data_IF_149473491222
#
_entry.id   IF_149473491222
#
_cell.length_a   1.000
_cell.length_b   1.000
_cell.length_c   1.000
_cell.angle_alpha   90.00
_cell.angle_beta   90.00
_cell.angle_gamma   90.00
#
_symmetry.space_group_name_H-M   'P 1'
#
loop_
_entity.id
_entity.type
_entity.pdbx_description
1 polymer ?
#
# COMPACT_ATOMS: atom_id res chain seq x y z
N UNK A 1 11.65 -12.09 -28.38
CA UNK A 1 9.92 -11.73 -28.90
C UNK A 1 9.14 -10.52 -27.95
N UNK A 2 8.92 -9.76 -28.70
CA UNK A 2 7.95 -8.98 -27.89
C UNK A 2 6.62 -9.43 -26.92
N UNK A 3 6.45 -8.52 -25.91
CA UNK A 3 6.04 -8.83 -24.46
C UNK A 3 5.51 -7.85 -24.22
N UNK A 4 4.85 -8.01 -23.02
CA UNK A 4 4.30 -6.57 -22.29
C UNK A 4 4.94 -6.06 -21.80
N UNK A 5 6.46 -5.91 -21.27
CA UNK A 5 7.60 -5.68 -20.45
C UNK A 5 8.58 -5.34 -21.63
N UNK A 6 8.17 -5.24 -22.53
CA UNK A 6 9.26 -4.57 -23.56
C UNK A 6 10.14 -3.63 -23.98
N UNK A 7 8.95 -2.47 -23.11
CA UNK A 7 9.33 -1.32 -22.97
C UNK A 7 9.59 -0.71 -22.13
N UNK A 8 9.31 -1.46 -20.56
CA UNK A 8 10.04 -1.97 -19.33
C UNK A 8 11.45 -2.06 -19.25
N UNK A 9 11.65 -3.05 -20.74
CA UNK A 9 12.93 -3.59 -20.47
C UNK A 9 14.00 -2.89 -21.62
N UNK A 10 13.68 -2.09 -22.00
CA UNK A 10 14.35 -0.95 -23.15
C UNK A 10 15.01 -0.07 -21.79
N UNK A 11 14.24 0.34 -20.95
CA UNK A 11 14.59 1.19 -20.32
C UNK A 11 15.48 0.22 -18.90
N UNK A 12 14.97 -0.82 -17.81
CA UNK A 12 15.51 -1.09 -16.70
C UNK A 12 16.71 -2.63 -17.61
N UNK A 13 16.83 -2.94 -18.99
CA UNK A 13 17.80 -4.33 -19.03
C UNK A 13 17.08 -5.57 -19.07
N UNK A 14 17.88 -5.86 -19.28
CA UNK A 14 17.54 -7.30 -19.29
C UNK A 14 17.70 -8.21 -18.08
N UNK A 15 18.79 -8.09 -17.96
CA UNK A 15 19.12 -8.70 -16.33
C UNK A 15 18.35 -8.39 -15.15
N UNK A 16 17.74 -6.58 -15.00
CA UNK A 16 16.91 -6.27 -14.23
C UNK A 16 15.45 -6.70 -14.40
N UNK A 17 15.32 -6.93 -15.73
CA UNK A 17 13.94 -7.69 -15.46
C UNK A 17 13.91 -9.72 -15.16
N UNK A 18 15.25 -9.90 -15.48
CA UNK A 18 15.03 -11.58 -14.84
C UNK A 18 14.89 -11.26 -13.26
N UNK A 19 15.74 -10.25 -12.59
CA UNK A 19 15.72 -9.65 -11.33
C UNK A 19 13.89 -10.23 -11.12
N UNK A 20 13.48 -8.98 -11.40
CA UNK A 20 12.15 -8.65 -10.76
C UNK A 20 10.88 -9.59 -11.21
N UNK A 21 11.22 -10.36 -12.09
CA UNK A 21 10.47 -11.78 -12.63
C UNK A 21 10.77 -12.68 -11.64
N UNK A 22 11.90 -12.63 -10.62
CA UNK A 22 11.61 -14.15 -9.58
C UNK A 22 11.87 -13.40 -8.01
N UNK A 23 11.33 -11.80 -8.23
CA UNK A 23 11.23 -11.38 -7.18
C UNK A 23 9.65 -11.63 -6.60
N UNK A 24 9.62 -11.68 -5.35
CA UNK A 24 8.25 -11.72 -4.33
C UNK A 24 7.87 -10.41 -3.83
N UNK A 25 6.62 -9.79 -3.62
CA UNK A 25 6.57 -8.65 -2.80
C UNK A 25 5.79 -8.83 -2.25
N UNK A 26 5.62 -9.06 -1.06
CA UNK A 26 4.37 -8.59 -0.06
C UNK A 26 3.70 -7.15 0.55
N UNK A 27 2.36 -6.63 0.11
CA UNK A 27 1.79 -5.84 0.24
C UNK A 27 0.73 -5.63 1.35
N UNK A 28 0.68 -4.75 2.25
CA UNK A 28 -0.04 -4.90 3.37
C UNK A 28 -1.16 -3.67 3.20
N UNK A 29 -2.44 -3.77 2.67
CA UNK A 29 -3.39 -3.55 2.11
C UNK A 29 -3.65 -3.05 1.14
N UNK A 30 -4.62 -2.90 0.56
CA UNK A 30 -5.16 -2.84 -0.76
C UNK A 30 -6.30 -2.08 -1.25
N UNK A 31 -5.82 -0.63 -0.44
CA UNK A 31 -6.37 0.63 -0.75
C UNK A 31 -6.26 1.28 -1.68
N UNK A 32 -6.51 2.65 -1.68
CA UNK A 32 -6.16 3.94 -2.57
C UNK A 32 -4.44 4.32 -2.53
N UNK A 33 -3.68 3.90 -1.33
CA UNK A 33 -2.24 3.31 -1.77
C UNK A 33 -1.90 2.12 -2.65
N UNK A 34 -2.19 0.76 -1.62
CA UNK A 34 -1.63 -0.15 -1.95
C UNK A 34 -2.03 -1.17 -3.11
N UNK A 35 -3.04 -0.82 -3.54
CA UNK A 35 -3.69 -1.00 -4.93
C UNK A 35 -2.84 -0.78 -6.03
N UNK A 36 -2.25 0.84 -6.47
CA UNK A 36 -1.93 1.45 -7.14
C UNK A 36 -0.34 0.79 -6.93
N UNK A 37 0.27 0.69 -5.95
CA UNK A 37 1.21 0.29 -6.09
C UNK A 37 1.39 -1.10 -6.43
N UNK A 38 0.34 -1.86 -6.06
CA UNK A 38 0.19 -3.41 -7.02
C UNK A 38 0.19 -3.49 -8.35
N UNK A 39 -0.72 -2.50 -9.17
CA UNK A 39 -0.88 -2.32 -10.14
C UNK A 39 0.73 -2.08 -10.98
N UNK A 40 1.41 -0.84 -10.35
CA UNK A 40 2.60 -0.71 -11.09
C UNK A 40 3.55 -1.89 -11.12
N UNK A 41 3.48 -2.71 -9.65
CA UNK A 41 4.50 -3.47 -9.67
C UNK A 41 4.69 -4.84 -10.45
N UNK A 42 3.40 -5.20 -11.11
CA UNK A 42 2.89 -6.34 -11.39
C UNK A 42 2.89 -5.58 -13.36
N UNK A 43 2.83 -4.20 -13.62
CA UNK A 43 3.28 -3.62 -14.78
C UNK A 43 4.64 -3.99 -14.97
N UNK A 44 5.38 -3.85 -14.27
CA UNK A 44 6.97 -3.75 -14.12
C UNK A 44 7.43 -5.02 -14.26
N UNK A 45 6.50 -6.07 -14.09
CA UNK A 45 7.36 -8.00 -14.28
C UNK A 45 7.58 -8.52 -13.26
N UNK A 46 6.83 -7.80 -12.12
CA UNK A 46 7.18 -8.15 -10.56
C UNK A 46 6.62 -10.09 -10.56
N UNK A 47 7.39 -11.05 -10.55
CA UNK A 47 6.96 -12.37 -10.73
C UNK A 47 6.43 -12.85 -9.68
N UNK A 48 6.04 -12.36 -8.20
CA UNK A 48 5.34 -12.68 -7.49
C UNK A 48 4.80 -11.75 -7.02
N UNK A 49 3.55 -11.35 -5.84
CA UNK A 49 2.99 -11.04 -5.09
C UNK A 49 1.86 -11.86 -3.83
N UNK A 50 2.26 -11.42 -2.85
CA UNK A 50 1.39 -11.04 -2.10
C UNK A 50 0.28 -10.17 -1.61
N UNK A 51 -0.77 -10.24 -1.21
CA UNK A 51 -1.79 -9.25 -1.19
C UNK A 51 -2.51 -9.61 -0.15
N UNK A 52 -2.54 -8.64 1.28
CA UNK A 52 -2.77 -9.05 2.37
C UNK A 52 -3.73 -7.47 2.77
N UNK A 53 -4.86 -7.80 2.81
CA UNK A 53 -6.58 -7.23 3.47
C UNK A 53 -7.31 -7.76 3.43
N UNK A 54 -8.01 -7.60 4.73
CA UNK A 54 -9.68 -8.25 4.96
C UNK A 54 -10.43 -7.90 4.69
N UNK A 55 -10.29 -6.24 3.92
CA UNK A 55 -11.66 -5.81 3.68
C UNK A 55 -12.45 -6.00 2.01
N UNK A 56 -13.14 -5.66 2.22
CA UNK A 56 -14.76 -5.95 1.46
C UNK A 56 -14.68 -4.14 0.55
N UNK A 57 -14.69 -4.42 -0.38
CA UNK A 57 -14.87 -2.96 -1.96
C UNK A 57 -16.03 -2.68 -0.96
N UNK A 58 -15.94 -1.54 -0.99
CA UNK A 58 -17.56 -0.77 -0.44
C UNK A 58 -17.61 1.13 -0.98
N UNK A 59 -18.51 0.88 -1.74
CA UNK A 59 -18.99 2.24 -2.84
C UNK A 59 -18.24 3.45 -2.48
N UNK A 60 -18.13 3.83 -1.40
CA UNK A 60 -16.94 4.86 -0.63
C UNK A 60 -15.77 5.14 -1.31
N UNK A 61 -15.19 3.35 -1.85
CA UNK A 61 -13.70 3.29 -2.36
C UNK A 61 -13.51 3.68 -3.61
N UNK A 62 -14.96 3.59 -4.79
CA UNK A 62 -14.78 3.93 -5.86
C UNK A 62 -14.05 5.23 -6.44
N UNK A 63 -14.11 6.40 -5.70
CA UNK A 63 -13.36 7.82 -5.61
C UNK A 63 -12.14 7.68 -5.82
N UNK A 64 -11.44 6.63 -5.51
CA UNK A 64 -9.95 6.38 -5.24
C UNK A 64 -9.01 4.77 -5.03
N UNK A 65 -9.93 3.63 -5.24
CA UNK A 65 -9.61 2.53 -5.25
C UNK A 65 -9.12 1.78 -6.43
N UNK A 66 -8.55 1.75 -6.93
CA UNK A 66 -8.12 1.17 -8.68
C UNK A 66 -8.86 -0.10 -8.95
N UNK A 67 -9.13 -0.96 -8.08
CA UNK A 67 -10.05 -2.01 -7.87
C UNK A 67 -11.51 -2.00 -7.84
N UNK A 68 -11.76 -0.77 -6.91
CA UNK A 68 -13.36 -0.18 -6.61
C UNK A 68 -14.11 0.30 -7.88
N UNK A 69 -15.24 -0.74 -8.15
CA UNK A 69 -15.83 -0.41 -9.57
C UNK A 69 -17.18 -0.72 -9.19
N UNK A 70 -18.60 -0.56 -9.74
CA UNK A 70 -19.94 -0.69 -9.66
C UNK A 70 -20.01 -2.64 -9.35
N UNK A 71 -19.05 -3.26 -10.24
CA UNK A 71 -19.29 -5.01 -10.35
C UNK A 71 -18.66 -5.41 -8.93
N UNK A 72 -17.78 -4.52 -8.69
CA UNK A 72 -16.28 -4.79 -7.94
C UNK A 72 -17.08 -4.73 -6.29
N UNK A 73 -17.95 -3.89 -5.92
CA UNK A 73 -18.66 -3.86 -4.45
C UNK A 73 -19.15 -4.98 -3.44
N UNK A 74 -18.57 -5.01 -2.70
CA UNK A 74 -18.71 -6.43 -1.79
C UNK A 74 -17.92 -7.46 -1.92
N UNK A 75 -17.29 -7.76 -3.13
CA UNK A 75 -15.83 -8.40 -2.81
C UNK A 75 -14.65 -8.34 -1.94
N UNK A 76 -13.94 -9.02 -1.78
CA UNK A 76 -13.14 -8.77 -0.91
C UNK A 76 -11.51 -7.82 -1.84
N UNK A 77 -11.34 -7.16 -1.36
CA UNK A 77 -10.16 -6.11 -2.09
C UNK A 77 -9.18 -7.28 -2.91
N UNK A 78 -8.70 -7.86 -1.57
CA UNK A 78 -7.23 -8.81 -2.40
C UNK A 78 -7.58 -9.69 -3.88
N UNK A 79 -8.76 -10.30 -3.43
CA UNK A 79 -9.59 -11.11 -4.72
C UNK A 79 -9.83 -10.63 -5.80
N UNK A 80 -10.24 -9.22 -5.93
CA UNK A 80 -10.28 -8.20 -6.92
C UNK A 80 -9.12 -8.01 -7.34
N UNK A 81 -8.01 -7.42 -6.72
CA UNK A 81 -6.97 -7.30 -7.11
C UNK A 81 -5.98 -8.29 -7.86
N UNK A 82 -6.11 -9.75 -7.24
CA UNK A 82 -5.87 -11.10 -7.93
C UNK A 82 -6.00 -10.94 -9.61
N UNK A 83 -7.35 -11.04 -9.59
CA UNK A 83 -8.17 -11.36 -10.48
C UNK A 83 -7.57 -10.28 -11.61
N UNK A 84 -7.58 -8.85 -11.27
CA UNK A 84 -6.76 -7.84 -11.79
C UNK A 84 -5.47 -7.92 -12.08
N UNK A 85 -4.66 -8.36 -11.36
CA UNK A 85 -3.11 -8.96 -11.58
C UNK A 85 -3.07 -9.86 -12.93
N UNK A 86 -3.60 -11.02 -12.42
CA UNK A 86 -3.86 -12.08 -13.59
C UNK A 86 -4.54 -11.40 -15.17
N UNK A 87 -4.74 -10.92 -14.99
CA UNK A 87 -5.46 -10.24 -16.30
C UNK A 87 -4.45 -9.83 -17.04
N UNK A 88 -3.67 -8.50 -16.19
CA UNK A 88 -2.55 -8.04 -16.65
C UNK A 88 -1.35 -9.02 -16.89
N UNK A 89 -0.77 -9.97 -16.31
CA UNK A 89 0.36 -10.49 -16.25
C UNK A 89 -0.06 -11.71 -15.60
N UNK A 90 -0.42 -12.82 -16.35
CA UNK A 90 -1.19 -14.35 -16.33
C UNK A 90 0.15 -15.18 -15.07
N UNK A 91 1.25 -14.82 -15.32
CA UNK A 91 2.32 -15.85 -15.42
C UNK A 91 2.78 -15.51 -13.53
N UNK A 92 2.17 -14.36 -13.30
CA UNK A 92 2.61 -13.63 -11.79
C UNK A 92 2.08 -14.58 -10.66
N UNK A 93 2.78 -15.13 -9.95
CA UNK A 93 2.05 -15.92 -8.60
C UNK A 93 1.23 -14.86 -7.64
N UNK A 94 0.68 -15.21 -7.13
CA UNK A 94 -0.68 -14.35 -6.26
C UNK A 94 -1.06 -14.97 -5.41
N UNK A 95 -0.52 -14.39 -4.21
CA UNK A 95 -0.78 -15.56 -2.56
C UNK A 95 -1.95 -14.51 -2.18
N UNK A 96 -2.97 -14.92 -1.61
CA UNK A 96 -3.86 -13.86 -1.53
C UNK A 96 -4.33 -14.21 0.21
N UNK A 97 -4.05 -13.33 1.46
CA UNK A 97 -4.55 -13.47 2.57
C UNK A 97 -5.67 -12.15 3.26
N UNK A 98 -6.79 -12.93 3.28
CA UNK A 98 -7.96 -12.33 3.50
C UNK A 98 -7.98 -11.99 5.34
N UNK A 99 -6.94 -11.49 5.90
CA UNK A 99 -6.66 -11.21 7.11
C UNK A 99 -6.23 -10.16 7.11
N UNK A 100 -6.31 -9.54 8.61
CA UNK A 100 -6.05 -8.26 9.22
C UNK A 100 -4.32 -8.58 10.01
N UNK A 101 -3.22 -7.46 9.43
CA UNK A 101 -1.97 -7.86 9.86
C UNK A 101 -2.14 -7.07 11.38
N UNK A 102 -1.53 -7.73 12.27
CA UNK A 102 -1.57 -7.34 13.74
C UNK A 102 -0.32 -7.93 14.25
N UNK A 103 0.22 -7.20 15.46
CA UNK A 103 1.00 -8.17 16.14
C UNK A 103 1.26 -9.42 16.49
N UNK A 104 -0.19 -10.34 16.75
CA UNK A 104 -0.87 -11.13 17.07
C UNK A 104 -0.65 -12.48 16.18
N UNK A 105 -1.11 -11.96 14.92
CA UNK A 105 -0.56 -12.58 13.59
C UNK A 105 0.58 -12.73 12.77
N UNK A 106 1.61 -12.21 12.89
CA UNK A 106 2.77 -11.50 12.22
C UNK A 106 3.15 -12.97 12.04
N UNK A 107 3.61 -14.42 12.49
CA UNK A 107 4.03 -15.26 13.10
C UNK A 107 3.60 -16.03 11.41
N UNK A 108 2.54 -15.65 10.84
CA UNK A 108 1.37 -16.71 9.72
C UNK A 108 1.97 -15.64 8.95
N UNK A 109 3.23 -14.94 8.61
CA UNK A 109 4.19 -14.05 7.62
C UNK A 109 5.59 -14.73 7.79
N UNK A 110 5.97 -15.45 6.86
CA UNK A 110 7.88 -15.41 6.58
C UNK A 110 8.33 -14.40 6.05
N UNK A 111 8.92 -13.12 7.14
CA UNK A 111 9.36 -12.10 6.09
C UNK A 111 10.51 -12.28 5.21
N UNK A 112 11.16 -13.52 6.10
CA UNK A 112 12.60 -13.82 4.93
C UNK A 112 12.27 -14.37 3.74
N UNK A 113 11.16 -14.82 2.79
CA UNK A 113 10.79 -15.25 1.81
C UNK A 113 10.27 -13.98 1.13
N UNK A 114 10.14 -13.05 1.23
CA UNK A 114 9.82 -11.49 0.34
C UNK A 114 11.17 -11.01 -0.24
N UNK A 115 11.36 -10.75 -0.83
CA UNK A 115 12.20 -9.94 -1.76
C UNK A 115 11.71 -8.30 -1.37
N UNK A 116 10.93 -8.07 -0.78
CA UNK A 116 10.51 -6.54 -0.53
C UNK A 116 8.74 -6.87 -0.05
N UNK A 117 8.83 -5.73 1.37
CA UNK A 117 7.37 -5.30 2.16
C UNK A 117 7.41 -4.17 1.49
N UNK A 118 5.73 -3.81 0.98
CA UNK A 118 5.16 -2.80 1.29
C UNK A 118 4.18 -2.44 2.42
N UNK A 119 4.27 -1.57 2.97
CA UNK A 119 3.55 -0.95 3.71
C UNK A 119 2.44 0.23 3.51
N UNK A 120 0.66 -0.42 3.00
CA UNK A 120 0.37 0.59 2.96
C UNK A 120 -0.73 0.42 3.48
N UNK A 121 -1.20 0.00 5.16
CA UNK A 121 -1.95 0.11 6.10
C UNK A 121 -2.21 1.51 6.54
N UNK A 122 -3.06 1.56 7.44
CA UNK A 122 -3.40 3.00 7.71
C UNK A 122 -3.54 2.82 9.35
N UNK A 123 -3.21 1.81 9.72
CA UNK A 123 -3.14 1.51 11.39
C UNK A 123 -1.63 1.78 11.71
N UNK A 124 -1.51 2.57 12.93
CA UNK A 124 -0.24 2.58 13.59
C UNK A 124 0.38 1.55 14.27
N UNK A 125 -0.32 0.55 14.67
CA UNK A 125 -0.09 -0.22 15.37
C UNK A 125 0.53 -1.56 13.79
N UNK A 126 -0.18 -1.87 13.44
CA UNK A 126 0.37 -2.48 12.44
C UNK A 126 1.69 -2.24 11.54
N UNK A 127 1.50 -0.77 11.51
CA UNK A 127 2.66 -0.41 10.61
C UNK A 127 4.22 -0.39 11.54
N UNK A 128 4.08 -0.59 12.98
CA UNK A 128 5.52 -0.40 13.42
C UNK A 128 5.50 -1.65 13.76
N UNK A 129 4.23 -2.90 13.71
CA UNK A 129 5.28 -4.18 13.83
C UNK A 129 5.54 -4.74 12.81
N UNK A 130 4.80 -3.93 11.27
CA UNK A 130 5.54 -4.68 10.05
C UNK A 130 7.19 -4.27 9.88
N UNK A 131 7.33 -2.88 10.54
CA UNK A 131 8.48 -2.40 10.52
C UNK A 131 9.72 -3.43 11.06
N UNK A 132 9.36 -3.62 12.44
CA UNK A 132 9.81 -4.53 13.58
C UNK A 132 10.02 -5.78 12.73
N UNK A 133 9.34 -6.36 12.59
CA UNK A 133 9.23 -7.72 11.71
C UNK A 133 10.27 -7.78 10.30
N UNK A 134 10.14 -6.32 10.25
CA UNK A 134 11.06 -6.25 8.29
C UNK A 134 12.44 -6.09 8.99
N UNK A 135 12.63 -6.19 9.89
CA UNK A 135 14.85 -5.33 10.49
C UNK A 135 14.82 -6.30 11.23
N UNK A 136 13.87 -7.58 12.06
CA UNK A 136 13.92 -8.92 12.06
C UNK A 136 14.79 -9.69 11.48
N UNK A 137 14.22 -9.78 10.58
CA UNK A 137 14.42 -10.31 9.01
C UNK A 137 15.17 -10.25 8.16
N UNK A 138 15.58 -8.70 8.22
CA UNK A 138 16.54 -8.00 7.18
C UNK A 138 15.93 -7.94 6.26
N UNK A 139 14.32 -8.05 5.94
CA UNK A 139 13.75 -7.67 4.75
C UNK A 139 13.41 -6.34 4.21
N UNK A 140 14.23 -6.08 3.50
CA UNK A 140 13.52 -4.39 2.37
C UNK A 140 12.38 -3.75 2.67
N UNK A 141 12.27 -2.58 3.38
CA UNK A 141 10.65 -2.13 3.48
C UNK A 141 10.26 -0.95 3.15
N UNK A 142 9.20 -0.45 2.61
CA UNK A 142 9.30 0.81 2.76
C UNK A 142 7.30 1.35 3.15
N UNK A 143 7.31 2.13 3.38
CA UNK A 143 6.35 2.90 4.17
C UNK A 143 5.81 3.68 3.94
N UNK A 144 4.17 3.66 3.15
CA UNK A 144 3.21 5.04 2.82
C UNK A 144 3.01 5.62 4.51
N UNK A 145 3.22 6.80 4.43
CA UNK A 145 2.71 7.55 4.97
C UNK A 145 1.41 8.37 4.92
N UNK A 146 0.34 9.68 5.67
CA UNK A 146 -0.62 9.56 4.98
C UNK A 146 -1.10 10.60 4.20
N UNK A 147 -1.96 10.22 3.48
CA UNK A 147 -2.31 10.36 2.26
C UNK A 147 -3.63 11.10 2.15
N UNK A 148 -4.46 10.60 3.42
CA UNK A 148 -5.42 11.72 3.42
C UNK A 148 -5.50 12.88 3.68
N UNK A 149 -6.61 13.51 3.11
CA UNK A 149 -7.17 15.03 3.73
C UNK A 149 -5.62 16.11 2.94
N UNK A 150 -5.63 15.81 1.51
CA UNK A 150 -4.75 16.37 0.51
C UNK A 150 -4.91 16.28 -0.80
N UNK A 151 -4.71 17.77 -1.04
CA UNK A 151 -4.85 17.82 -2.57
C UNK A 151 -3.67 18.19 -3.46
N UNK A 152 -2.54 18.22 -2.92
CA UNK A 152 -1.58 18.32 -3.97
C UNK A 152 -0.63 16.90 -4.25
N UNK A 153 -0.55 16.03 -4.93
CA UNK A 153 -0.16 15.09 -5.43
C UNK A 153 1.66 15.37 -5.55
N UNK A 154 1.97 16.16 -6.03
CA UNK A 154 3.28 16.93 -6.66
C UNK A 154 4.12 17.17 -4.95
N UNK A 155 3.36 17.12 -3.66
CA UNK A 155 4.19 17.09 -2.93
C UNK A 155 4.48 15.68 -2.03
N UNK A 156 4.32 15.15 -2.61
CA UNK A 156 4.75 13.55 -2.21
C UNK A 156 6.50 13.10 -2.36
N UNK A 157 7.03 12.76 -1.17
CA UNK A 157 8.81 12.98 -1.05
C UNK A 157 9.37 11.65 -1.05
N UNK A 158 10.13 10.85 -1.20
CA UNK A 158 11.14 9.53 -0.72
C UNK A 158 12.09 9.96 0.47
N UNK A 159 11.63 9.28 1.61
CA UNK A 159 12.99 9.99 2.63
C UNK A 159 13.23 9.11 3.42
N UNK A 160 13.74 8.93 4.30
CA UNK A 160 14.17 8.35 5.84
C UNK A 160 13.50 9.27 6.45
N UNK A 161 12.67 8.02 7.66
CA UNK A 161 11.43 8.54 8.44
C UNK A 161 11.99 9.39 9.26
N UNK A 162 13.41 9.79 9.53
CA UNK A 162 13.67 11.12 10.64
C UNK A 162 14.04 12.28 9.83
N UNK A 163 14.12 12.16 8.38
CA UNK A 163 13.82 13.50 7.66
C UNK A 163 12.84 13.76 7.14
N UNK A 164 11.85 13.50 7.82
CA UNK A 164 10.40 14.01 7.31
C UNK A 164 10.22 15.10 8.10
N UNK A 165 8.85 15.55 7.57
CA UNK A 165 8.40 16.89 8.36
C UNK A 165 7.02 17.10 7.94
N UNK A 166 6.08 17.51 8.75
CA UNK A 166 4.89 18.32 8.43
C UNK A 166 3.78 17.34 8.68
N UNK A 167 3.80 15.98 8.10
CA UNK A 167 3.33 14.72 8.40
C UNK A 167 2.61 14.48 9.68
N UNK A 168 1.62 14.81 10.02
CA UNK A 168 1.30 14.06 11.30
C UNK A 168 1.73 12.60 11.96
N UNK A 169 1.43 11.66 10.85
CA UNK A 169 1.48 10.27 10.64
C UNK A 169 3.29 9.77 11.37
N UNK A 170 4.06 10.49 9.99
CA UNK A 170 5.09 10.23 10.57
C UNK A 170 5.89 10.88 11.55
N UNK A 171 5.17 12.18 12.13
CA UNK A 171 5.44 12.15 13.05
C UNK A 171 5.16 11.58 14.60
N UNK A 172 4.12 10.61 14.40
CA UNK A 172 3.92 9.34 15.57
C UNK A 172 4.81 8.39 15.07
N UNK A 173 5.12 8.04 13.64
CA UNK A 173 5.69 6.53 13.19
C UNK A 173 7.07 7.21 13.73
N UNK A 174 8.08 8.69 13.64
CA UNK A 174 8.89 8.88 13.89
C UNK A 174 9.45 8.29 15.21
N UNK A 175 8.22 9.10 16.51
CA UNK A 175 8.60 8.91 18.17
C UNK A 175 8.58 7.18 18.64
N UNK A 176 7.63 6.14 17.73
CA UNK A 176 7.34 5.19 18.09
C UNK A 176 8.73 4.16 18.20
N UNK A 177 9.23 4.31 16.62
CA UNK A 177 9.73 3.73 15.75
C UNK A 177 11.51 4.20 16.85
N UNK A 178 11.96 5.66 16.83
CA UNK A 178 12.92 5.79 18.05
C UNK A 178 12.97 5.18 19.19
N UNK A 179 11.66 4.56 19.97
CA UNK A 179 11.79 4.69 21.26
C UNK A 179 11.76 2.49 21.08
N UNK A 180 11.90 1.95 20.11
CA UNK A 180 12.12 0.22 19.42
C UNK A 180 13.92 0.71 18.96
N UNK A 181 14.30 1.55 18.90
CA UNK A 181 16.13 1.65 18.12
C UNK A 181 15.57 1.21 16.67
N UNK A 182 14.67 1.62 16.21
CA UNK A 182 14.37 1.73 14.27
C UNK A 182 15.98 2.72 13.89
N UNK A 183 16.68 2.28 13.01
CA UNK A 183 17.70 3.56 12.87
C UNK A 183 17.47 3.87 11.28
N UNK A 184 16.74 3.88 11.04
CA UNK A 184 16.16 3.85 9.41
C UNK A 184 14.96 3.35 8.94
N UNK A 185 13.75 3.98 7.95
CA UNK A 185 12.67 3.27 7.22
C UNK A 185 12.57 4.44 5.99
N UNK A 186 12.68 3.47 4.83
CA UNK A 186 12.00 3.81 3.71
C UNK A 186 10.84 4.74 3.74
N UNK A 187 10.38 5.60 3.38
CA UNK A 187 9.10 6.34 3.91
C UNK A 187 8.24 7.32 2.57
N UNK A 188 7.42 7.00 2.51
CA UNK A 188 6.75 7.80 0.90
C UNK A 188 6.05 8.63 1.80
N UNK A 189 5.91 10.28 2.04
CA UNK A 189 5.29 11.47 2.47
C UNK A 189 5.11 12.25 1.80
N UNK A 190 3.96 13.57 2.05
CA UNK A 190 3.82 14.62 1.58
C UNK A 190 3.80 15.51 2.50
N UNK A 191 4.64 16.55 1.95
CA UNK A 191 4.83 18.09 2.79
C UNK A 191 4.01 19.01 2.59
N UNK A 192 2.68 18.06 2.37
CA UNK A 192 1.20 19.27 2.28
C UNK A 192 0.66 19.04 3.44
N UNK A 193 0.84 20.45 4.19
CA UNK A 193 -0.20 20.49 5.27
C UNK A 193 -1.59 19.84 5.12
N UNK A 194 -2.07 18.54 5.61
CA UNK A 194 -3.18 18.14 5.81
C UNK A 194 -4.47 19.13 5.88
N UNK A 195 -5.23 19.58 4.80
CA UNK A 195 -6.73 20.48 5.07
C UNK A 195 -7.24 19.71 5.65
N UNK A 196 -8.15 20.75 7.33
CA UNK A 196 -9.01 20.13 7.47
C UNK A 196 -11.04 20.12 6.86
N UNK A 197 -10.98 18.70 6.90
CA UNK A 197 -12.46 18.03 6.33
C UNK A 197 -13.54 19.11 6.39
N UNK A 198 -14.45 18.63 5.34
CA UNK A 198 -15.75 19.71 5.74
C UNK A 198 -16.39 18.63 6.88
N UNK A 199 -16.71 18.79 8.16
CA UNK A 199 -17.87 18.25 8.78
C UNK A 199 -19.27 18.45 8.34
N UNK A 200 -19.68 17.35 7.71
CA UNK A 200 -21.03 17.41 7.13
C UNK A 200 -21.77 15.83 7.54
N UNK A 201 -22.60 15.53 8.28
CA UNK A 201 -23.14 14.46 9.17
C UNK A 201 -24.03 13.81 7.74
N UNK A 202 -24.29 14.36 7.35
CA UNK A 202 -25.48 14.10 6.08
C UNK A 202 -24.29 13.26 4.61
N UNK A 203 -23.01 13.49 4.38
CA UNK A 203 -22.27 12.92 3.66
C UNK A 203 -21.19 12.13 4.01
N UNK A 204 -20.88 11.91 5.37
CA UNK A 204 -20.17 11.19 6.06
C UNK A 204 -20.70 9.58 6.71
N UNK A 205 -20.16 8.84 5.94
CA UNK A 205 -19.77 7.72 6.29
C UNK A 205 -20.36 6.92 8.34
N UNK A 206 -19.75 8.09 8.30
CA UNK A 206 -20.16 7.91 10.28
C UNK A 206 -21.82 7.86 10.72
N UNK A 207 -21.97 8.36 9.65
CA UNK A 207 -23.93 8.57 10.25
C UNK A 207 -24.36 7.43 9.38
N UNK A 208 -24.49 7.40 8.49
CA UNK A 208 -24.67 6.36 7.14
C UNK A 208 -23.78 5.54 6.48
N UNK A 209 -23.63 4.76 7.19
CA UNK A 209 -22.54 3.34 7.01
C UNK A 209 -23.35 2.16 5.90
N UNK A 210 -22.62 2.82 4.69
CA UNK A 210 -23.30 2.03 3.63
C UNK A 210 -22.22 0.71 3.24
N UNK A 211 -21.23 0.03 4.05
CA UNK A 211 -20.47 -1.12 3.94
C UNK A 211 -21.03 -2.31 4.08
N UNK A 212 -20.26 -2.65 2.99
CA UNK A 212 -20.98 -4.43 3.14
C UNK A 212 -21.15 -5.28 3.94
N UNK A 213 -22.27 -6.21 3.66
CA UNK A 213 -22.25 -6.87 4.85
C UNK A 213 -21.30 -7.77 5.54
N UNK A 214 -20.92 -7.97 6.75
CA UNK A 214 -19.86 -8.69 6.92
C UNK A 214 -18.32 -8.01 6.29
N UNK A 215 -18.43 -6.82 6.74
CA UNK A 215 -16.85 -6.02 6.80
C UNK A 215 -16.65 -5.53 8.11
N UNK A 216 -15.51 -6.21 8.87
CA UNK A 216 -14.62 -6.53 10.29
C UNK A 216 -14.82 -5.40 10.30
N UNK A 217 -14.74 -4.15 9.91
CA UNK A 217 -14.05 -2.54 10.52
C UNK A 217 -14.83 -1.68 9.78
N UNK A 218 -15.79 -1.26 10.55
CA UNK A 218 -16.80 0.23 10.49
C UNK A 218 -16.53 1.11 10.44
N UNK A 219 -17.21 2.32 9.42
CA UNK A 219 -16.81 3.73 9.38
C UNK A 219 -17.15 4.16 10.81
N UNK A 220 -18.33 3.78 11.65
CA UNK A 220 -18.76 4.27 12.50
C UNK A 220 -17.89 3.63 13.74
N UNK A 221 -17.05 3.45 13.44
CA UNK A 221 -16.00 3.13 15.00
C UNK A 221 -15.18 4.03 14.59
N UNK A 222 -14.32 4.45 13.43
CA UNK A 222 -13.46 5.09 13.42
C UNK A 222 -13.50 6.99 13.67
N UNK A 223 -12.58 7.13 14.53
CA UNK A 223 -12.28 8.83 15.86
C UNK A 223 -12.73 9.72 14.16
N UNK A 224 -12.16 9.13 13.23
CA UNK A 224 -12.46 10.37 12.29
C UNK A 224 -12.05 10.08 10.48
N UNK A 225 -13.38 10.26 9.87
CA UNK A 225 -13.02 9.48 8.68
C UNK A 225 -12.00 10.40 7.57
N UNK A 226 -11.24 10.17 6.92
CA UNK A 226 -9.81 11.36 5.78
C UNK A 226 -10.45 11.65 4.91
N UNK A 227 -10.94 12.79 4.33
CA UNK A 227 -11.31 13.03 3.25
C UNK A 227 -9.86 12.55 1.90
N UNK A 228 -10.22 11.88 1.06
CA UNK A 228 -9.69 11.45 -0.17
C UNK A 228 -10.04 11.79 -1.68
N UNK A 229 -9.24 11.98 -2.22
CA UNK A 229 -9.49 12.00 -4.19
C UNK A 229 -8.42 11.16 -4.89
N UNK A 230 -9.11 10.87 -5.98
CA UNK A 230 -8.61 9.83 -6.65
C UNK A 230 -6.81 9.69 -6.78
N UNK A 231 -6.77 10.72 -6.84
CA UNK A 231 -4.80 11.85 -7.72
C UNK A 231 -3.89 11.58 -6.36
N UNK A 232 -4.43 11.88 -4.79
CA UNK A 232 -3.41 11.75 -4.00
C UNK A 232 -2.92 10.31 -3.65
N UNK A 233 -3.94 9.41 -3.47
CA UNK A 233 -2.99 8.40 -2.32
C UNK A 233 -2.64 7.24 -3.78
N UNK A 234 -3.21 7.39 -5.11
CA UNK A 234 -2.80 6.94 -6.74
C UNK A 234 -1.29 6.84 -6.53
N UNK A 235 -1.22 8.36 -6.56
CA UNK A 235 0.54 9.01 -6.48
C UNK A 235 1.46 8.97 -5.67
N UNK A 236 1.12 8.56 -4.60
CA UNK A 236 1.62 7.62 -3.47
C UNK A 236 2.32 6.39 -3.49
N UNK A 237 0.91 5.74 -3.88
CA UNK A 237 1.36 4.46 -4.72
C UNK A 237 2.13 4.15 -6.03
N UNK A 238 1.87 4.75 -6.84
CA UNK A 238 3.24 4.70 -7.78
C UNK A 238 4.40 5.27 -7.67
N UNK A 239 4.59 6.26 -6.65
CA UNK A 239 5.85 6.69 -6.53
C UNK A 239 7.00 5.17 -5.22
N UNK A 240 5.30 4.90 -3.97
CA UNK A 240 6.23 3.23 -3.87
C UNK A 240 6.50 2.30 -4.57
N UNK A 241 5.60 2.00 -5.90
CA UNK A 241 6.06 1.24 -7.04
C UNK A 241 7.41 1.57 -7.84
N UNK A 242 7.87 2.67 -7.33
CA UNK A 242 8.92 2.73 -8.42
C UNK A 242 10.02 2.66 -7.74
N UNK A 243 9.94 3.04 -6.36
CA UNK A 243 10.84 2.70 -5.21
C UNK A 243 11.49 1.26 -5.09
N UNK A 244 10.57 0.12 -4.45
CA UNK A 244 10.66 -1.35 -4.81
C UNK A 244 11.25 -1.53 -6.20
N UNK A 245 11.12 -1.03 -7.19
CA UNK A 245 11.44 -1.63 -8.59
C UNK A 245 12.82 -1.28 -8.52
N UNK A 246 13.27 -0.03 -8.72
CA UNK A 246 14.43 0.68 -8.62
C UNK A 246 15.01 -0.29 -7.49
N UNK A 247 15.04 -0.88 -6.14
CA UNK A 247 15.99 -1.31 -5.60
C UNK A 247 16.02 -2.58 -5.60
N UNK A 248 14.95 -3.52 -6.44
CA UNK A 248 15.18 -4.73 -7.21
C UNK A 248 15.71 -4.42 -8.52
N UNK A 249 15.58 -3.75 -9.11
CA UNK A 249 16.73 -3.37 -10.32
C UNK A 249 18.25 -3.61 -10.09
N UNK A 250 18.47 -2.56 -8.93
CA UNK A 250 19.59 -2.42 -8.83
C UNK A 250 20.64 -3.55 -8.13
N UNK A 251 20.39 -4.84 -7.23
CA UNK A 251 20.82 -5.47 -7.09
C UNK A 251 20.97 -6.23 -7.90
#
# INVERSE_FOLDING_TARGET
>A
MLNQFSRTELLLGKEAMERLSRARVAVFGIGGVGGYTVEALVRSGVGAIDLIDDDKVCLTNLNRQIIATRSTVGKYKAEVMRDRILDINPDCKVEVHKCFYLPETRDEFDFSSYSYVVDAVDTVTAKIALVMQAQETGTPIISSMGAGNKLNPAMFEVADIYKTSVCPLAKVMRRELKKRGVKKLKVVYSREKPVTPIEDMSISCRAHCICPPGAKHKCTERRAIPGSNAFVPSVAGLIIASEVIKDLAAE
#
